data_IF_034635945975
#
_entry.id   IF_034635945975
#
_cell.length_a   1.000
_cell.length_b   1.000
_cell.length_c   1.000
_cell.angle_alpha   90.00
_cell.angle_beta   90.00
_cell.angle_gamma   90.00
#
_symmetry.space_group_name_H-M   'P 1'
#
loop_
_entity.id
_entity.type
_entity.pdbx_description
1 polymer ?
#
# COMPACT_ATOMS: atom_id res chain seq x y z
N UNK A 1 12.34 53.45 13.22
CA UNK A 1 14.08 53.36 12.60
C UNK A 1 14.37 52.11 12.26
N UNK A 2 15.06 52.79 10.73
CA UNK A 2 15.36 52.09 9.52
C UNK A 2 14.84 51.35 8.84
N UNK A 3 14.25 51.09 7.65
CA UNK A 3 14.49 51.47 6.22
C UNK A 3 15.03 49.98 5.53
N UNK A 4 14.24 49.44 4.72
CA UNK A 4 14.05 49.49 2.89
C UNK A 4 15.55 49.12 2.99
N UNK A 5 15.55 48.07 1.40
CA UNK A 5 14.34 48.04 0.43
C UNK A 5 15.14 46.90 -0.38
N UNK A 6 14.02 46.40 -0.89
CA UNK A 6 15.06 45.30 -2.30
C UNK A 6 15.57 46.09 -3.57
N UNK A 7 16.09 45.48 -4.20
CA UNK A 7 15.86 44.90 -5.84
C UNK A 7 16.97 44.24 -6.45
N UNK A 8 16.85 43.67 -7.65
CA UNK A 8 17.22 42.76 -9.01
C UNK A 8 18.04 44.17 -9.42
N UNK A 9 18.84 43.56 -10.53
CA UNK A 9 18.83 43.88 -11.93
C UNK A 9 19.76 43.32 -12.96
N UNK A 10 19.94 42.01 -14.36
CA UNK A 10 20.47 42.38 -15.39
C UNK A 10 21.76 41.96 -15.32
N UNK A 11 22.09 41.34 -16.65
CA UNK A 11 21.93 41.45 -18.06
C UNK A 11 22.91 41.90 -18.25
N UNK A 12 24.17 41.76 -19.29
CA UNK A 12 24.18 41.14 -20.61
C UNK A 12 25.28 41.53 -21.48
N UNK A 13 25.44 39.75 -22.86
CA UNK A 13 26.35 40.07 -23.49
C UNK A 13 27.54 40.41 -24.19
N UNK A 14 27.93 39.97 -24.94
CA UNK A 14 29.42 40.30 -26.12
C UNK A 14 29.26 41.74 -26.52
N UNK A 15 30.34 42.07 -27.60
CA UNK A 15 31.08 40.99 -28.32
C UNK A 15 32.00 41.71 -29.30
N UNK A 16 32.88 40.76 -30.31
CA UNK A 16 34.24 40.61 -30.70
C UNK A 16 34.66 41.72 -31.72
N UNK A 17 36.14 41.52 -32.04
CA UNK A 17 36.41 42.13 -32.79
C UNK A 17 38.13 42.14 -33.25
N UNK A 18 38.68 41.20 -34.05
CA UNK A 18 39.49 40.87 -34.98
C UNK A 18 40.85 40.79 -34.98
N UNK A 19 41.75 40.03 -35.33
CA UNK A 19 43.19 40.43 -36.15
C UNK A 19 43.98 41.03 -36.00
N UNK A 20 44.72 40.48 -36.20
CA UNK A 20 46.35 40.40 -37.21
C UNK A 20 47.51 39.64 -36.47
N UNK A 21 48.36 39.04 -37.49
CA UNK A 21 49.53 38.29 -37.78
C UNK A 21 50.82 39.21 -38.28
N UNK A 22 51.87 39.31 -37.84
CA UNK A 22 52.22 38.62 -39.64
C UNK A 22 54.10 37.68 -39.13
N UNK A 23 54.80 37.34 -40.06
CA UNK A 23 55.40 37.32 -41.02
C UNK A 23 56.72 35.84 -41.20
N UNK A 24 56.62 35.12 -41.57
CA UNK A 24 57.65 34.93 -42.83
C UNK A 24 59.10 34.87 -42.55
N UNK A 25 60.09 34.11 -42.60
CA UNK A 25 60.91 33.57 -43.76
C UNK A 25 61.71 32.63 -43.40
N UNK A 26 61.64 31.05 -43.33
CA UNK A 26 62.68 30.32 -44.90
C UNK A 26 64.33 30.10 -44.33
N UNK A 27 65.08 29.22 -44.56
CA UNK A 27 64.95 28.31 -46.40
C UNK A 27 65.92 27.75 -45.71
N UNK A 28 66.50 26.36 -46.12
CA UNK A 28 67.09 25.78 -47.25
C UNK A 28 67.65 24.26 -47.14
N UNK A 29 66.74 23.06 -47.84
CA UNK A 29 67.53 22.03 -48.46
C UNK A 29 69.11 21.15 -47.68
N UNK A 30 69.13 19.90 -48.43
CA UNK A 30 69.41 19.33 -49.15
C UNK A 30 69.54 18.01 -49.33
N UNK A 31 68.90 16.88 -50.02
CA UNK A 31 69.57 15.75 -51.01
C UNK A 31 68.95 14.44 -50.24
N UNK A 32 68.48 13.90 -50.86
CA UNK A 32 68.73 12.18 -52.08
C UNK A 32 69.67 11.47 -51.53
N UNK A 33 69.44 10.26 -52.53
CA UNK A 33 70.29 8.74 -52.36
C UNK A 33 69.80 8.00 -50.96
N UNK A 34 69.16 7.04 -51.17
CA UNK A 34 69.31 5.58 -52.12
C UNK A 34 67.91 4.82 -51.90
N UNK A 35 67.24 5.26 -53.47
CA UNK A 35 65.95 3.80 -53.34
C UNK A 35 66.77 2.91 -54.34
N UNK A 36 67.12 1.49 -52.95
CA UNK A 36 67.13 0.24 -53.35
C UNK A 36 66.05 -0.30 -54.26
N UNK A 37 65.84 -0.18 -55.85
CA UNK A 37 64.91 -1.12 -56.75
C UNK A 37 64.76 -2.25 -56.54
N UNK A 38 63.82 -3.14 -55.73
CA UNK A 38 62.95 -4.69 -55.81
C UNK A 38 63.11 -4.47 -57.43
N UNK A 39 63.80 -5.69 -58.47
CA UNK A 39 63.73 -5.79 -59.90
C UNK A 39 61.72 -6.13 -59.56
N UNK A 40 61.38 -5.41 -60.78
CA UNK A 40 59.89 -5.51 -61.23
C UNK A 40 60.04 -6.39 -61.84
N UNK A 41 58.80 -7.88 -61.49
CA UNK A 41 58.52 -8.94 -62.11
C UNK A 41 57.56 -8.58 -63.62
N UNK A 42 57.87 -8.87 -64.61
CA UNK A 42 57.43 -8.71 -65.82
C UNK A 42 55.57 -8.76 -65.45
N UNK A 43 54.71 -8.57 -66.55
CA UNK A 43 53.01 -8.49 -66.12
C UNK A 43 53.13 -9.77 -66.40
N UNK A 44 52.50 -10.84 -65.65
CA UNK A 44 51.72 -11.92 -65.81
C UNK A 44 51.91 -12.70 -64.81
N UNK A 45 53.35 -13.17 -64.08
CA UNK A 45 53.51 -13.91 -63.70
C UNK A 45 52.14 -14.40 -61.96
N UNK A 46 51.62 -15.20 -61.67
CA UNK A 46 51.31 -15.81 -60.26
C UNK A 46 52.53 -15.51 -59.26
N UNK A 47 52.12 -15.42 -58.33
CA UNK A 47 53.34 -15.40 -56.96
C UNK A 47 53.78 -17.21 -56.94
N UNK A 48 54.92 -17.37 -57.21
CA UNK A 48 55.09 -18.62 -56.56
C UNK A 48 54.43 -18.99 -55.41
N UNK A 49 54.38 -20.61 -54.96
CA UNK A 49 54.02 -20.47 -54.00
C UNK A 49 54.69 -20.38 -52.45
N UNK A 50 56.22 -20.48 -53.08
CA UNK A 50 57.11 -20.27 -52.01
C UNK A 50 57.08 -18.44 -51.65
N UNK A 51 56.91 -17.73 -52.65
CA UNK A 51 56.74 -16.89 -52.18
C UNK A 51 55.27 -16.23 -51.67
N UNK A 52 54.17 -16.44 -51.94
CA UNK A 52 52.92 -16.58 -51.18
C UNK A 52 53.61 -16.94 -49.70
N UNK A 53 53.92 -18.10 -49.31
CA UNK A 53 54.54 -18.23 -47.93
C UNK A 53 55.13 -17.15 -47.66
N UNK A 54 56.12 -16.55 -47.96
CA UNK A 54 56.87 -15.79 -47.45
C UNK A 54 56.46 -14.47 -47.08
N UNK A 55 55.85 -13.93 -48.10
CA UNK A 55 54.24 -12.83 -47.44
C UNK A 55 53.28 -13.21 -46.53
N UNK A 56 53.02 -14.13 -46.02
CA UNK A 56 52.00 -14.95 -45.59
C UNK A 56 53.05 -15.07 -44.01
N UNK A 57 54.03 -15.21 -43.97
CA UNK A 57 54.79 -15.25 -42.95
C UNK A 57 55.27 -13.79 -42.35
N UNK A 58 55.74 -12.63 -43.43
CA UNK A 58 55.78 -11.26 -42.59
C UNK A 58 54.65 -10.63 -42.32
N UNK A 59 53.40 -10.82 -42.57
CA UNK A 59 52.37 -10.43 -42.35
C UNK A 59 51.95 -11.33 -40.84
N UNK A 60 52.16 -12.73 -40.42
CA UNK A 60 52.37 -13.30 -39.28
C UNK A 60 52.99 -12.95 -38.01
N UNK A 61 54.43 -12.03 -38.54
CA UNK A 61 55.38 -11.63 -37.65
C UNK A 61 55.50 -9.97 -37.36
N UNK A 62 53.97 -9.51 -37.77
CA UNK A 62 54.31 -8.44 -37.73
C UNK A 62 53.64 -7.65 -36.31
N UNK A 63 54.02 -6.42 -35.76
CA UNK A 63 54.00 -6.13 -34.40
C UNK A 63 52.52 -5.84 -34.10
N UNK A 64 52.15 -5.59 -35.15
CA UNK A 64 50.06 -5.56 -35.03
C UNK A 64 49.82 -6.90 -35.44
N UNK A 65 49.65 -7.68 -35.60
CA UNK A 65 49.44 -9.09 -36.00
C UNK A 65 49.58 -9.97 -34.57
N UNK A 66 50.62 -9.44 -33.34
CA UNK A 66 50.84 -10.33 -32.17
C UNK A 66 49.78 -9.05 -31.65
N UNK A 67 49.62 -7.93 -31.71
CA UNK A 67 48.74 -6.87 -30.87
C UNK A 67 47.40 -7.75 -31.19
N UNK A 68 46.81 -7.83 -32.66
CA UNK A 68 45.72 -8.36 -32.34
C UNK A 68 45.27 -9.58 -31.88
N UNK A 69 46.74 -10.59 -31.91
CA UNK A 69 46.16 -11.76 -31.20
C UNK A 69 46.22 -11.63 -29.53
N UNK A 70 46.92 -10.85 -29.31
CA UNK A 70 47.29 -10.96 -27.06
C UNK A 70 45.71 -9.86 -27.16
N UNK A 71 45.12 -9.12 -28.23
CA UNK A 71 43.71 -8.82 -27.44
C UNK A 71 42.35 -9.82 -28.03
N UNK A 72 42.49 -10.66 -28.70
CA UNK A 72 41.65 -11.61 -28.61
C UNK A 72 41.81 -12.74 -28.04
N UNK A 73 42.95 -13.02 -26.78
CA UNK A 73 43.28 -14.15 -25.76
C UNK A 73 42.71 -13.14 -24.78
N UNK A 74 42.70 -12.12 -24.80
CA UNK A 74 42.48 -11.26 -23.73
C UNK A 74 40.44 -11.36 -23.58
N UNK A 75 40.17 -11.22 -25.10
CA UNK A 75 38.68 -11.07 -25.33
C UNK A 75 38.19 -12.28 -24.60
N UNK A 76 39.19 -13.50 -25.10
CA UNK A 76 38.04 -14.81 -24.22
C UNK A 76 38.50 -15.23 -23.47
N UNK A 77 39.66 -14.51 -22.66
CA UNK A 77 39.65 -14.72 -21.38
C UNK A 77 38.76 -14.23 -20.56
N UNK A 78 38.11 -12.59 -20.78
CA UNK A 78 36.95 -12.09 -20.35
C UNK A 78 35.76 -12.85 -20.37
N UNK A 79 35.26 -13.30 -21.54
CA UNK A 79 34.24 -14.14 -21.84
C UNK A 79 34.12 -15.17 -21.02
N UNK A 80 35.32 -16.00 -20.78
CA UNK A 80 34.87 -17.17 -20.29
C UNK A 80 35.10 -16.85 -18.58
N UNK A 81 35.60 -15.98 -17.91
CA UNK A 81 35.69 -15.56 -16.32
C UNK A 81 33.62 -15.03 -16.47
N UNK A 82 33.31 -14.28 -17.42
CA UNK A 82 31.87 -13.57 -17.43
C UNK A 82 30.96 -14.98 -17.23
N UNK A 83 31.45 -16.26 -17.75
CA UNK A 83 30.44 -17.71 -18.38
C UNK A 83 31.01 -18.18 -16.91
N UNK A 84 31.90 -18.44 -16.33
CA UNK A 84 32.04 -19.03 -14.81
C UNK A 84 31.21 -18.36 -13.86
N UNK A 85 31.73 -17.31 -14.01
CA UNK A 85 30.66 -16.37 -13.22
C UNK A 85 28.68 -16.51 -12.94
N UNK A 86 28.60 -15.97 -14.53
CA UNK A 86 26.97 -16.55 -14.83
C UNK A 86 26.85 -18.27 -13.85
N UNK A 87 27.52 -19.14 -14.59
CA UNK A 87 27.63 -20.29 -14.22
C UNK A 87 27.22 -20.53 -12.89
N UNK A 88 28.38 -19.76 -12.04
CA UNK A 88 28.25 -20.12 -10.08
C UNK A 88 26.82 -19.06 -9.96
N UNK A 89 26.61 -18.41 -10.41
CA UNK A 89 25.42 -17.79 -10.15
C UNK A 89 24.33 -18.55 -10.24
N UNK A 90 24.33 -18.95 -11.27
CA UNK A 90 22.87 -20.12 -11.27
C UNK A 90 22.48 -20.98 -11.04
N UNK A 91 23.90 -22.12 -10.70
CA UNK A 91 24.05 -22.82 -9.49
C UNK A 91 23.87 -22.23 -8.12
N UNK A 92 24.27 -21.63 -7.84
CA UNK A 92 23.87 -20.89 -6.42
C UNK A 92 22.71 -21.00 -6.23
N UNK A 93 21.56 -20.63 -7.29
CA UNK A 93 19.92 -20.01 -7.21
C UNK A 93 19.49 -21.57 -6.94
N UNK A 94 20.32 -22.82 -7.81
CA UNK A 94 19.99 -24.01 -7.50
C UNK A 94 19.75 -24.63 -6.49
N UNK A 95 21.22 -24.53 -6.16
CA UNK A 95 21.43 -24.96 -4.71
C UNK A 95 20.28 -24.62 -3.54
N UNK A 96 19.92 -23.19 -3.30
CA UNK A 96 18.98 -22.54 -2.36
C UNK A 96 17.63 -23.24 -3.08
N UNK A 97 17.03 -23.07 -3.89
CA UNK A 97 15.92 -23.90 -4.58
C UNK A 97 15.66 -25.29 -3.63
N UNK A 98 16.79 -26.21 -3.94
CA UNK A 98 16.61 -27.19 -3.75
C UNK A 98 16.79 -27.82 -2.23
N UNK A 99 17.35 -26.72 -1.59
CA UNK A 99 17.38 -26.94 0.08
C UNK A 99 16.25 -26.47 0.46
N UNK A 100 15.34 -25.46 -0.26
CA UNK A 100 14.03 -25.12 0.50
C UNK A 100 12.82 -26.23 -0.02
N UNK A 101 12.97 -27.13 -1.51
CA UNK A 101 12.12 -27.87 -1.64
C UNK A 101 12.52 -29.36 -0.54
N UNK A 102 13.53 -29.32 -0.34
CA UNK A 102 13.63 -30.30 0.92
C UNK A 102 13.10 -29.95 1.82
N UNK A 103 13.77 -29.20 2.71
CA UNK A 103 13.12 -28.36 3.45
C UNK A 103 11.45 -28.78 3.70
N UNK A 104 10.91 -28.15 2.68
CA UNK A 104 9.01 -28.55 2.52
C UNK A 104 8.55 -29.59 2.48
N UNK A 105 9.43 -30.41 1.65
CA UNK A 105 9.10 -32.01 1.38
C UNK A 105 9.32 -32.80 3.31
N UNK A 106 10.32 -32.47 4.04
CA UNK A 106 10.58 -33.49 4.72
C UNK A 106 9.65 -32.73 5.83
N UNK A 107 8.90 -31.64 5.83
CA UNK A 107 7.80 -31.44 6.48
C UNK A 107 6.52 -31.91 6.21
N UNK A 108 6.24 -31.75 4.81
CA UNK A 108 5.14 -32.38 4.25
C UNK A 108 4.87 -33.72 4.29
N UNK A 109 6.29 -34.41 4.31
CA UNK A 109 6.21 -35.96 4.85
C UNK A 109 6.15 -36.36 6.24
N UNK A 110 6.30 -35.22 7.08
CA UNK A 110 6.17 -35.35 8.88
C UNK A 110 4.70 -35.37 8.94
N UNK A 111 3.82 -34.32 8.16
CA UNK A 111 2.58 -34.09 8.33
C UNK A 111 1.24 -34.88 7.70
N UNK A 112 1.82 -35.49 6.66
CA UNK A 112 0.91 -36.03 5.96
C UNK A 112 2.13 -37.47 5.44
N UNK A 113 2.40 -38.40 6.20
CA UNK A 113 2.95 -39.97 5.84
C UNK A 113 2.30 -40.37 4.46
N UNK A 114 1.28 -40.22 4.59
CA UNK A 114 0.48 -40.67 2.64
C UNK A 114 1.34 -39.64 1.35
N UNK A 115 1.57 -38.98 1.92
CA UNK A 115 2.14 -38.37 0.74
C UNK A 115 3.36 -39.20 0.13
N UNK A 116 4.05 -39.83 1.34
CA UNK A 116 4.88 -40.45 0.75
C UNK A 116 5.42 -41.64 -0.45
N UNK A 117 3.83 -42.31 -0.05
CA UNK A 117 3.29 -43.31 -1.49
C UNK A 117 3.35 -42.58 -2.83
N UNK A 118 3.14 -41.41 -3.21
CA UNK A 118 3.11 -40.73 -4.07
C UNK A 118 4.53 -40.32 -5.08
N UNK A 119 3.57 -40.58 -6.62
CA UNK A 119 5.37 -39.79 -7.21
C UNK A 119 5.50 -38.73 -7.47
N UNK A 120 7.12 -38.67 -7.50
CA UNK A 120 8.11 -37.52 -7.08
C UNK A 120 6.90 -36.58 -7.84
N UNK A 121 6.42 -36.50 -8.72
CA UNK A 121 5.69 -35.28 -9.15
C UNK A 121 4.38 -34.59 -8.54
N UNK A 122 3.51 -35.82 -8.35
CA UNK A 122 2.45 -35.62 -7.68
C UNK A 122 2.71 -34.64 -6.20
N UNK A 123 3.54 -35.62 -5.96
CA UNK A 123 3.75 -34.90 -4.04
C UNK A 123 4.49 -33.72 -4.21
N UNK A 124 5.29 -33.27 -4.98
CA UNK A 124 5.45 -31.96 -5.82
C UNK A 124 4.13 -30.90 -5.89
N UNK A 125 3.27 -31.48 -6.69
CA UNK A 125 2.08 -31.14 -7.30
C UNK A 125 1.26 -30.32 -6.03
N UNK A 126 1.13 -31.46 -5.25
CA UNK A 126 0.28 -31.64 -3.58
C UNK A 126 1.03 -30.74 -2.71
N UNK A 127 2.06 -31.02 -2.73
CA UNK A 127 3.05 -29.88 -1.63
C UNK A 127 3.20 -28.27 -1.94
N UNK A 128 2.65 -28.48 -3.16
CA UNK A 128 2.86 -26.68 -3.82
C UNK A 128 1.71 -26.33 -3.77
N UNK A 129 0.57 -26.92 -3.56
CA UNK A 129 -1.34 -26.59 -3.49
C UNK A 129 -0.87 -26.37 -2.24
N UNK A 130 -0.40 -27.17 -1.31
CA UNK A 130 -0.98 -27.19 0.34
C UNK A 130 0.10 -25.78 0.90
N UNK A 131 1.29 -25.32 0.07
CA UNK A 131 1.95 -24.28 0.18
C UNK A 131 1.13 -22.89 0.22
N UNK A 132 0.67 -23.23 -1.17
CA UNK A 132 -0.41 -21.72 -1.73
C UNK A 132 -1.22 -21.70 -0.45
N UNK A 133 -2.07 -22.71 -0.04
CA UNK A 133 -3.36 -22.54 0.44
C UNK A 133 -2.86 -22.24 2.38
N UNK A 134 -1.72 -22.69 2.42
CA UNK A 134 -0.83 -22.00 3.86
C UNK A 134 -0.76 -20.90 3.51
N UNK A 135 0.09 -20.40 2.32
CA UNK A 135 -0.05 -18.81 2.47
C UNK A 135 -1.26 -17.62 1.96
N UNK A 136 -2.08 -18.56 1.75
CA UNK A 136 -3.25 -17.66 1.69
C UNK A 136 -3.78 -17.19 3.31
N UNK A 137 -3.63 -18.75 3.79
CA UNK A 137 -4.25 -18.60 5.27
C UNK A 137 -3.45 -18.02 6.48
N UNK A 138 -2.70 -18.06 6.27
CA UNK A 138 -1.61 -16.73 6.47
C UNK A 138 -1.59 -15.82 6.04
N UNK A 139 -1.70 -15.29 5.20
CA UNK A 139 -2.51 -13.60 5.11
C UNK A 139 -3.74 -13.31 5.59
N UNK A 140 -5.02 -14.01 6.00
CA UNK A 140 -6.03 -13.94 6.93
C UNK A 140 -5.66 -13.98 7.78
N UNK A 141 -4.82 -14.93 8.59
CA UNK A 141 -4.86 -14.86 9.55
C UNK A 141 -4.15 -13.42 10.33
N UNK A 142 -3.39 -12.68 9.00
CA UNK A 142 -2.53 -11.24 9.47
C UNK A 142 -3.60 -10.14 9.68
N UNK A 143 -4.07 -10.75 8.41
CA UNK A 143 -5.66 -9.48 8.45
C UNK A 143 -6.15 -9.69 9.59
N UNK A 144 -6.72 -10.80 10.15
CA UNK A 144 -7.61 -11.27 11.46
C UNK A 144 -6.65 -10.37 12.94
N UNK A 145 -5.48 -10.71 12.49
CA UNK A 145 -4.69 -9.97 13.85
C UNK A 145 -4.77 -8.58 13.51
N UNK A 146 -4.62 -7.78 12.48
CA UNK A 146 -4.65 -6.42 12.76
C UNK A 146 -6.30 -5.81 13.25
N UNK A 147 -7.31 -6.66 12.61
CA UNK A 147 -8.80 -6.52 13.71
C UNK A 147 -8.76 -6.57 15.00
N UNK A 148 -7.96 -7.37 15.08
CA UNK A 148 -8.38 -8.16 16.66
C UNK A 148 -7.75 -6.74 17.66
N UNK A 149 -6.33 -6.15 16.90
CA UNK A 149 -5.66 -5.33 17.54
C UNK A 149 -6.78 -3.49 17.19
N UNK A 150 -7.34 -3.38 16.73
CA UNK A 150 -8.11 -1.81 16.44
C UNK A 150 -9.48 -2.01 17.26
N UNK A 151 -9.61 -3.52 17.90
CA UNK A 151 -10.90 -3.81 18.23
C UNK A 151 -10.51 -3.91 20.01
N UNK A 152 -9.56 -3.95 20.02
CA UNK A 152 -8.85 -3.71 21.27
C UNK A 152 -8.50 -2.29 21.63
N UNK A 153 -8.10 -1.74 20.43
CA UNK A 153 -8.01 -0.74 20.62
C UNK A 153 -8.77 0.38 21.23
N UNK A 154 -9.97 -0.36 20.59
CA UNK A 154 -11.41 1.22 20.58
C UNK A 154 -11.91 0.71 22.18
N UNK A 155 -11.77 -0.73 22.52
CA UNK A 155 -11.80 -1.29 24.49
C UNK A 155 -11.01 -0.17 24.83
N UNK A 156 -10.16 0.05 24.66
CA UNK A 156 -9.26 1.12 25.47
C UNK A 156 -9.89 2.35 25.48
N UNK A 157 -10.82 2.93 24.48
CA UNK A 157 -11.56 4.08 24.23
C UNK A 157 -12.68 4.01 24.71
N UNK A 158 -12.89 3.21 25.58
CA UNK A 158 -14.32 2.65 26.12
C UNK A 158 -15.62 2.53 25.33
N UNK A 159 -15.73 1.67 24.34
CA UNK A 159 -15.95 1.21 23.60
C UNK A 159 -16.66 0.00 24.00
N UNK A 160 -17.85 -0.77 23.71
CA UNK A 160 -18.20 -1.85 24.31
C UNK A 160 -19.14 -2.53 23.11
N UNK A 161 -18.75 -4.04 23.59
CA UNK A 161 -19.15 -5.49 22.32
C UNK A 161 -20.35 -5.76 22.71
N UNK A 162 -21.48 -5.67 21.75
CA UNK A 162 -22.95 -6.29 21.91
C UNK A 162 -23.18 -6.53 20.61
N UNK A 163 -23.68 -8.05 20.68
CA UNK A 163 -24.26 -8.52 19.02
C UNK A 163 -23.39 -8.12 17.83
N UNK A 164 -22.14 -8.54 17.80
CA UNK A 164 -21.09 -8.43 17.21
C UNK A 164 -20.90 -6.90 16.86
N UNK A 165 -21.50 -6.00 17.50
CA UNK A 165 -21.31 -4.58 17.14
C UNK A 165 -20.68 -4.11 18.03
N UNK A 166 -19.73 -2.79 17.71
CA UNK A 166 -19.61 -2.02 19.07
C UNK A 166 -20.34 -0.88 19.43
N UNK A 167 -20.34 -0.54 20.40
CA UNK A 167 -21.30 0.91 21.00
C UNK A 167 -20.20 1.54 22.28
N UNK A 168 -20.57 3.04 21.61
CA UNK A 168 -19.78 4.24 23.02
C UNK A 168 -20.56 4.87 23.47
N UNK A 169 -20.97 5.21 24.49
CA UNK A 169 -21.82 5.33 25.21
C UNK A 169 -20.92 6.96 25.23
N UNK A 170 -21.07 8.20 25.13
CA UNK A 170 -19.91 9.31 25.56
C UNK A 170 -19.98 9.90 26.74
N UNK A 171 -20.64 9.36 27.81
CA UNK A 171 -20.69 9.45 29.38
C UNK A 171 -19.63 10.76 29.51
N UNK A 172 -18.19 10.51 29.21
CA UNK A 172 -17.06 11.38 29.90
C UNK A 172 -17.00 12.89 28.94
N UNK A 173 -17.84 12.78 27.84
CA UNK A 173 -18.16 14.10 27.24
C UNK A 173 -19.12 15.05 27.76
N UNK A 174 -18.88 16.65 27.50
CA UNK A 174 -20.08 17.55 27.46
C UNK A 174 -21.80 16.98 26.67
N UNK A 175 -22.83 17.24 27.06
CA UNK A 175 -23.62 17.15 26.53
C UNK A 175 -24.02 17.72 25.26
N UNK A 176 -24.93 17.18 23.91
CA UNK A 176 -24.53 18.09 22.63
C UNK A 176 -26.19 17.77 21.90
N UNK A 177 -26.58 18.45 21.08
CA UNK A 177 -27.33 19.09 20.11
C UNK A 177 -27.65 17.37 19.76
N UNK A 178 -28.78 16.95 19.42
CA UNK A 178 -29.23 16.15 18.66
C UNK A 178 -28.19 15.23 16.99
N UNK A 179 -27.77 17.35 16.40
CA UNK A 179 -27.51 17.35 15.38
C UNK A 179 -25.99 17.13 15.22
N UNK A 180 -25.52 17.79 16.38
CA UNK A 180 -23.88 17.46 17.11
C UNK A 180 -23.33 16.22 17.07
N UNK A 181 -24.39 15.52 17.81
CA UNK A 181 -24.06 13.76 18.19
C UNK A 181 -24.29 12.88 17.25
N UNK A 182 -25.14 13.43 16.03
CA UNK A 182 -24.77 12.50 14.89
C UNK A 182 -23.62 12.65 13.79
N UNK A 183 -23.03 13.95 13.43
CA UNK A 183 -21.83 14.29 12.89
C UNK A 183 -20.55 13.99 14.16
N UNK A 184 -21.04 14.01 15.58
CA UNK A 184 -19.30 13.21 16.39
C UNK A 184 -19.46 11.85 16.27
N UNK A 185 -20.52 10.99 15.92
CA UNK A 185 -20.67 9.63 15.97
C UNK A 185 -19.88 9.35 14.36
N UNK A 186 -20.65 10.18 13.29
CA UNK A 186 -20.31 9.78 12.10
C UNK A 186 -19.08 10.08 11.92
N UNK A 187 -18.05 11.37 12.29
CA UNK A 187 -16.72 11.46 12.32
C UNK A 187 -15.72 10.08 12.48
N UNK A 188 -16.20 9.08 13.34
CA UNK A 188 -16.00 8.16 13.73
C UNK A 188 -15.61 7.41 12.47
N UNK A 189 -14.27 6.33 12.43
CA UNK A 189 -14.11 5.43 11.37
C UNK A 189 -15.85 4.44 11.36
N UNK A 190 -16.64 4.10 10.72
CA UNK A 190 -17.72 2.92 10.03
C UNK A 190 -19.04 3.21 11.28
N UNK A 191 -18.65 4.46 11.94
CA UNK A 191 -19.84 4.29 12.72
C UNK A 191 -20.67 5.54 12.90
N UNK A 192 -22.06 5.74 13.27
CA UNK A 192 -22.84 6.24 13.20
C UNK A 192 -23.81 6.60 14.35
N UNK A 193 -24.84 7.17 14.61
CA UNK A 193 -25.74 7.61 16.08
C UNK A 193 -26.51 6.38 15.41
N UNK A 194 -26.73 5.84 17.15
CA UNK A 194 -27.90 4.57 17.10
C UNK A 194 -28.87 4.84 16.19
N UNK A 195 -29.18 4.15 15.62
CA UNK A 195 -30.49 3.26 15.54
C UNK A 195 -30.46 1.80 16.04
N UNK A 196 -31.74 2.00 16.37
CA UNK A 196 -32.14 0.60 17.08
C UNK A 196 -32.81 -0.16 16.15
N UNK A 197 -32.40 -1.36 15.97
CA UNK A 197 -32.79 -2.14 15.00
C UNK A 197 -33.07 -4.07 15.93
N UNK A 198 -33.38 -3.46 16.77
CA UNK A 198 -33.97 -5.03 17.41
C UNK A 198 -34.45 -4.89 19.25
N UNK A 199 -35.63 -5.45 19.92
CA UNK A 199 -35.84 -5.24 21.11
C UNK A 199 -34.77 -5.70 22.04
N UNK A 200 -33.75 -6.62 21.62
CA UNK A 200 -32.74 -7.09 22.45
C UNK A 200 -31.26 -5.69 22.15
N UNK A 201 -31.04 -5.20 21.42
CA UNK A 201 -30.87 -4.19 21.15
C UNK A 201 -30.82 -2.71 21.97
N UNK A 202 -32.54 -2.55 22.18
CA UNK A 202 -33.08 -1.89 23.07
C UNK A 202 -32.73 -2.21 24.54
N UNK A 203 -32.82 -3.13 24.67
CA UNK A 203 -32.75 -3.63 26.45
C UNK A 203 -31.26 -3.56 26.49
N UNK A 204 -30.19 -4.06 25.58
CA UNK A 204 -28.98 -3.66 26.11
C UNK A 204 -28.58 -2.16 26.31
N UNK A 205 -28.79 -0.91 25.33
CA UNK A 205 -29.07 0.22 26.00
C UNK A 205 -29.35 0.74 27.08
N UNK A 206 -30.77 -0.04 27.40
CA UNK A 206 -31.47 0.17 28.82
C UNK A 206 -30.19 -0.11 29.82
N UNK A 207 -30.13 -1.02 29.76
CA UNK A 207 -28.97 -1.71 30.69
C UNK A 207 -27.81 -0.59 31.19
N UNK A 208 -27.01 -0.22 29.79
CA UNK A 208 -25.51 0.26 29.94
C UNK A 208 -26.41 1.65 30.76
N UNK A 209 -27.73 2.44 30.62
CA UNK A 209 -28.16 3.49 31.13
C UNK A 209 -28.46 3.81 32.66
N UNK A 210 -28.45 2.66 33.22
CA UNK A 210 -28.50 1.89 34.57
C UNK A 210 -27.71 3.03 35.46
N UNK A 211 -28.44 4.02 36.13
CA UNK A 211 -27.29 4.94 37.14
C UNK A 211 -26.74 6.02 36.44
N UNK A 212 -27.37 5.89 35.12
CA UNK A 212 -26.84 7.61 34.62
C UNK A 212 -27.63 8.71 34.96
N UNK A 213 -26.63 9.73 35.07
CA UNK A 213 -27.41 11.00 35.76
C UNK A 213 -27.83 12.05 34.12
N UNK A 214 -27.28 11.51 32.87
CA UNK A 214 -27.86 12.37 31.63
C UNK A 214 -28.84 11.25 30.91
N UNK A 215 -29.75 11.68 30.02
CA UNK A 215 -30.15 11.17 28.69
C UNK A 215 -29.21 11.33 27.76
N UNK A 216 -29.63 10.46 26.70
CA UNK A 216 -28.78 10.13 25.70
C UNK A 216 -29.43 10.30 24.37
N UNK A 217 -29.42 10.62 23.33
CA UNK A 217 -29.81 10.81 21.81
C UNK A 217 -29.62 9.37 21.15
N UNK A 218 -30.63 9.05 20.45
CA UNK A 218 -30.88 7.95 19.58
C UNK A 218 -30.85 8.49 18.36
N UNK A 219 -30.55 7.74 16.99
CA UNK A 219 -30.85 8.37 15.61
C UNK A 219 -32.50 8.16 15.16
N UNK A 220 -33.52 8.24 15.91
CA UNK A 220 -34.70 8.79 15.71
C UNK A 220 -34.81 10.27 15.92
N UNK A 221 -35.70 11.13 14.82
CA UNK A 221 -36.07 12.42 14.83
C UNK A 221 -37.52 12.53 14.25
N UNK A 222 -37.93 13.67 13.89
CA UNK A 222 -39.54 14.11 13.46
C UNK A 222 -39.09 14.76 12.43
N UNK A 223 -39.54 13.86 11.14
CA UNK A 223 -39.49 14.80 9.78
C UNK A 223 -40.94 15.12 9.81
N UNK A 224 -41.41 15.81 9.55
CA UNK A 224 -43.13 16.57 8.94
C UNK A 224 -44.09 16.08 10.22
N UNK A 225 -44.58 15.24 9.97
CA UNK A 225 -45.78 14.56 10.53
C UNK A 225 -45.24 13.55 11.00
N UNK A 226 -44.12 12.34 10.62
CA UNK A 226 -43.99 10.73 10.94
C UNK A 226 -42.24 11.07 11.77
N UNK A 227 -41.67 10.08 12.95
CA UNK A 227 -40.92 9.29 13.29
C UNK A 227 -39.97 8.38 12.11
N UNK A 228 -38.69 9.16 12.30
CA UNK A 228 -37.71 8.62 11.31
C UNK A 228 -36.68 8.48 11.64
N UNK A 229 -35.81 6.77 11.10
CA UNK A 229 -34.48 6.89 11.52
C UNK A 229 -33.54 7.69 10.60
N UNK A 230 -32.31 8.12 11.07
CA UNK A 230 -31.34 9.05 10.40
C UNK A 230 -30.75 8.22 9.36
N UNK A 231 -30.49 7.01 9.30
CA UNK A 231 -30.58 5.67 7.98
C UNK A 231 -31.98 5.60 7.80
N UNK A 232 -32.20 5.92 6.73
CA UNK A 232 -33.15 6.06 5.97
C UNK A 232 -33.65 4.14 5.84
N UNK A 233 -32.61 4.00 5.20
CA UNK A 233 -32.69 2.03 5.11
C UNK A 233 -33.39 1.40 6.47
N UNK A 234 -32.73 2.02 7.61
CA UNK A 234 -33.33 1.52 8.55
C UNK A 234 -35.00 0.75 8.67
N UNK A 235 -34.62 -0.40 9.17
CA UNK A 235 -36.32 -1.04 8.41
C UNK A 235 -36.35 -1.30 10.63
N UNK A 236 -36.29 -1.00 11.70
CA UNK A 236 -37.12 -1.29 12.60
C UNK A 236 -37.64 -0.44 12.54
N UNK A 237 -39.05 -0.52 13.30
CA UNK A 237 -40.55 0.36 13.50
C UNK A 237 -40.88 0.14 14.53
N UNK A 238 -40.61 -0.66 15.50
CA UNK A 238 -41.10 -0.77 16.94
C UNK A 238 -41.06 0.69 17.81
N UNK A 239 -41.61 1.20 18.37
CA UNK A 239 -41.24 2.37 19.50
C UNK A 239 -41.35 2.54 21.08
N UNK A 240 -40.37 2.51 21.64
CA UNK A 240 -40.51 2.77 23.46
C UNK A 240 -40.72 3.35 23.90
N UNK A 241 -41.70 3.86 23.34
CA UNK A 241 -42.33 5.47 23.73
C UNK A 241 -42.57 5.03 25.62
N UNK A 242 -42.61 5.69 26.53
CA UNK A 242 -42.74 5.78 27.99
C UNK A 242 -43.55 6.47 28.20
N UNK A 243 -44.69 6.25 28.96
CA UNK A 243 -46.23 6.47 29.33
C UNK A 243 -46.36 8.05 29.08
N UNK A 244 -47.25 8.59 28.17
CA UNK A 244 -47.00 10.31 27.84
C UNK A 244 -46.79 10.09 26.80
N UNK A 245 -45.36 9.92 26.49
CA UNK A 245 -45.08 10.10 25.06
C UNK A 245 -45.01 9.36 23.80
N UNK A 246 -45.11 10.06 22.59
CA UNK A 246 -45.14 11.71 22.78
C UNK A 246 -45.41 12.78 22.29
N UNK A 247 -44.99 13.56 23.54
CA UNK A 247 -45.60 14.49 23.82
C UNK A 247 -45.71 16.06 22.56
N UNK A 248 -45.01 15.85 22.21
CA UNK A 248 -44.04 16.97 21.51
C UNK A 248 -44.11 18.30 22.76
N UNK A 249 -43.68 18.23 23.70
CA UNK A 249 -43.64 19.53 24.64
C UNK A 249 -42.40 20.19 23.90
N UNK A 250 -42.85 21.37 23.50
CA UNK A 250 -41.71 22.95 23.27
C UNK A 250 -42.67 23.39 21.91
N UNK A 251 -42.45 24.57 21.84
CA UNK A 251 -43.13 25.44 21.15
C UNK A 251 -42.72 25.02 19.60
N UNK A 252 -43.62 23.75 19.28
CA UNK A 252 -43.25 23.35 18.05
C UNK A 252 -43.67 24.38 17.03
N UNK A 253 -43.05 25.83 16.37
CA UNK A 253 -43.10 26.25 16.15
C UNK A 253 -42.63 25.63 14.36
N UNK A 254 -42.85 26.10 12.71
CA UNK A 254 -42.75 25.36 12.15
C UNK A 254 -41.40 26.04 12.11
N UNK A 255 -40.20 24.68 11.64
CA UNK A 255 -39.28 23.95 11.67
C UNK A 255 -38.48 24.28 13.29
N UNK A 256 -39.11 23.66 14.28
CA UNK A 256 -38.66 23.26 15.33
C UNK A 256 -38.74 21.51 15.09
N UNK A 257 -38.11 21.30 14.76
CA UNK A 257 -37.82 19.74 14.92
C UNK A 257 -37.68 18.95 16.02
N UNK A 258 -38.46 17.57 16.79
CA UNK A 258 -38.52 16.91 17.66
C UNK A 258 -37.46 15.50 17.44
N UNK A 259 -36.37 15.55 18.30
CA UNK A 259 -35.73 14.59 18.48
C UNK A 259 -35.87 13.55 19.64
N UNK A 260 -35.50 12.32 19.58
CA UNK A 260 -35.83 11.16 20.43
C UNK A 260 -34.88 10.63 20.94
N UNK A 261 -34.83 10.83 22.71
CA UNK A 261 -33.31 10.08 23.61
C UNK A 261 -34.40 9.10 24.59
N UNK A 262 -33.11 8.53 24.73
CA UNK A 262 -33.62 7.70 26.16
C UNK A 262 -33.14 8.32 27.41
N UNK A 263 -34.45 8.46 28.62
CA UNK A 263 -34.01 9.08 29.51
C UNK A 263 -33.40 8.10 30.64
N UNK A 264 -32.48 9.01 31.48
CA UNK A 264 -32.13 8.30 32.15
C UNK A 264 -32.57 7.46 33.64
N UNK A 265 -31.86 6.80 34.19
CA UNK A 265 -32.88 6.07 34.93
C UNK A 265 -33.73 4.99 34.23
N UNK A 266 -34.51 5.17 33.27
CA UNK A 266 -35.29 4.22 32.74
C UNK A 266 -35.73 3.54 33.92
N UNK A 267 -37.30 3.06 34.29
CA UNK A 267 -37.38 2.01 35.70
C UNK A 267 -37.94 0.90 34.35
N UNK A 268 -39.10 1.06 33.71
CA UNK A 268 -39.52 0.38 33.16
C UNK A 268 -38.72 0.01 31.75
N UNK A 269 -38.88 -1.11 31.62
CA UNK A 269 -38.03 -1.30 29.81
C UNK A 269 -38.98 -1.11 28.65
N UNK A 270 -38.08 -1.34 28.06
CA UNK A 270 -39.39 -1.13 26.23
C UNK A 270 -39.80 0.36 26.59
N UNK A 271 -39.65 1.31 27.25
CA UNK A 271 -40.69 2.27 27.42
C UNK A 271 -39.96 3.07 28.19
N UNK A 272 -38.65 3.59 27.56
CA UNK A 272 -37.59 4.11 28.07
C UNK A 272 -37.38 5.94 27.17
N UNK A 273 -38.43 5.73 25.68
CA UNK A 273 -38.06 6.92 24.76
C UNK A 273 -38.98 7.96 25.01
N UNK A 274 -38.66 9.15 24.76
CA UNK A 274 -39.01 10.85 24.77
C UNK A 274 -38.78 11.00 23.52
N UNK A 275 -39.74 12.57 23.60
CA UNK A 275 -39.31 13.24 22.70
C UNK A 275 -39.04 14.68 23.00
N UNK A 276 -38.11 15.15 22.98
CA UNK A 276 -37.74 16.94 22.91
C UNK A 276 -37.10 17.19 21.87
N UNK A 277 -36.93 19.10 22.22
CA UNK A 277 -36.79 19.87 21.11
C UNK A 277 -35.02 19.11 20.44
N UNK A 278 -34.49 19.07 19.23
CA UNK A 278 -33.55 19.25 18.50
C UNK A 278 -31.80 19.42 19.28
N UNK A 279 -32.35 20.70 19.77
CA UNK A 279 -31.50 21.89 19.95
C UNK A 279 -30.85 21.53 21.82
N UNK A 280 -31.67 20.13 22.56
CA UNK A 280 -31.53 20.32 23.86
C UNK A 280 -30.42 19.52 23.77
N UNK A 281 -29.42 19.73 25.04
CA UNK A 281 -28.21 18.75 25.34
C UNK A 281 -28.31 17.75 25.65
N UNK A 282 -28.11 16.90 25.27
CA UNK A 282 -28.07 15.14 25.53
C UNK A 282 -26.77 14.39 25.43
N UNK A 283 -27.01 13.64 26.09
CA UNK A 283 -25.12 12.71 25.65
C UNK A 283 -25.47 11.54 24.52
N UNK A 284 -24.45 11.31 23.81
CA UNK A 284 -24.68 10.46 22.38
C UNK A 284 -23.96 8.42 23.05
N UNK A 285 -24.89 8.58 21.77
CA UNK A 285 -25.04 6.62 21.74
C UNK A 285 -24.29 6.77 20.70
N UNK A 286 -23.06 6.05 19.74
CA UNK A 286 -22.59 5.49 18.82
C UNK A 286 -22.33 4.25 18.94
N UNK A 287 -22.87 3.71 17.40
CA UNK A 287 -22.81 2.34 16.87
C UNK A 287 -21.51 2.18 15.76
N UNK A 288 -21.10 1.44 16.03
CA UNK A 288 -20.01 0.79 15.00
C UNK A 288 -20.69 -0.34 14.30
N UNK A 289 -21.15 -0.71 12.91
CA UNK A 289 -21.06 -2.12 12.08
C UNK A 289 -20.09 -3.25 12.42
N UNK A 290 -19.93 -3.71 12.30
CA UNK A 290 -19.01 -5.07 12.14
C UNK A 290 -18.35 -4.58 10.60
N UNK A 291 -17.39 -4.99 10.54
CA UNK A 291 -16.43 -4.76 9.16
C UNK A 291 -16.50 -5.90 8.25
N UNK A 292 -17.38 -6.27 7.44
CA UNK A 292 -17.33 -7.41 6.33
C UNK A 292 -16.13 -8.58 6.20
N UNK A 293 -15.21 -7.67 6.57
CA UNK A 293 -13.91 -8.61 6.40
C UNK A 293 -13.57 -9.39 7.70
N UNK A 294 -14.52 -9.46 8.59
CA UNK A 294 -14.40 -9.31 10.12
C UNK A 294 -15.47 -10.86 10.18
N UNK A 295 -16.41 -10.74 8.89
CA UNK A 295 -17.60 -11.87 9.11
C UNK A 295 -17.21 -13.17 8.09
N UNK A 296 -16.39 -13.13 6.99
CA UNK A 296 -15.64 -14.08 6.14
C UNK A 296 -14.97 -14.86 7.06
#
# INVERSE_FOLDING_TARGET
MAEAATAKTTGNVKPAATAKQPRRFSRVNKLFQRKKSVPKAAPGEKPTFKERLVGAKAILYSPYALYAAMMVLVGCIVVSTIMIVLYNREMRKRTIFLKGVNEISDYMGRKYPDLQSLEDVDRIKVATNLSLKLAEENKKNKELQVAIDDILGRLEQHWTVYNKKLYLFDIFKPPRTWQDCADYCAGKPFSGMINVGSRDEELYLESQLKGSTSDFWIGMYKRAHSWSWIDATHWFTEKYWMPGQPDNKGFARPGTENCVGLIKNCATQLKCWHDALCSSKKKCICKMLPQEKWLT
#
